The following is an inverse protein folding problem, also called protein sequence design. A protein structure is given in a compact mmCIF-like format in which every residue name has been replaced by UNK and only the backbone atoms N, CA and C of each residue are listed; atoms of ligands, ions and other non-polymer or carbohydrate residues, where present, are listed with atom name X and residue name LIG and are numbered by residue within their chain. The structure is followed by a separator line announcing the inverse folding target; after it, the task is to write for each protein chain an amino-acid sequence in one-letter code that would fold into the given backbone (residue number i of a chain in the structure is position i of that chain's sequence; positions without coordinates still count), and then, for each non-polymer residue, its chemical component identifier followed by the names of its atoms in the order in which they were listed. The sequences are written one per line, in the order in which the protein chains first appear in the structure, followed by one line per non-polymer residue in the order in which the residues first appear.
data_IF_278072889572
#
_entry.id   IF_278072889572
#
_cell.length_a   1.000
_cell.length_b   1.000
_cell.length_c   1.000
_cell.angle_alpha   90.00
_cell.angle_beta   90.00
_cell.angle_gamma   90.00
#
_symmetry.space_group_name_H-M   'P 1'
#
loop_
_entity.id
_entity.type
_entity.pdbx_description
1 polymer ?
#
# COMPACT_ATOMS: atom_id res chain seq x y z
N UNK A 1 -3.07 15.04 -3.60
CA UNK A 1 -3.36 14.42 -2.18
C UNK A 1 -2.01 14.17 -1.22
N UNK A 2 -1.45 13.88 -0.34
CA UNK A 2 -0.48 13.60 0.30
C UNK A 2 -1.00 13.01 1.69
N UNK A 3 -0.86 11.20 1.58
CA UNK A 3 -0.96 10.54 2.35
C UNK A 3 0.73 10.15 3.73
N UNK A 4 0.51 10.74 4.44
CA UNK A 4 1.74 10.77 5.34
C UNK A 4 1.69 9.78 6.63
N UNK A 5 2.68 8.95 6.96
CA UNK A 5 2.68 8.08 7.90
C UNK A 5 3.02 8.86 9.13
N UNK A 6 1.90 8.86 9.81
CA UNK A 6 2.25 9.88 11.32
C UNK A 6 2.94 8.72 12.43
N UNK A 7 2.84 7.81 12.56
CA UNK A 7 3.13 6.26 13.35
C UNK A 7 3.16 4.68 12.86
N UNK A 8 3.57 4.23 13.02
CA UNK A 8 3.71 2.76 12.64
C UNK A 8 4.63 2.30 13.49
N UNK A 9 3.80 1.44 14.30
CA UNK A 9 3.36 0.44 15.73
C UNK A 9 3.70 -0.95 14.96
N UNK A 10 4.56 -2.07 15.06
CA UNK A 10 3.89 -3.37 15.19
C UNK A 10 2.84 -3.83 14.77
N UNK A 11 2.16 -3.14 15.66
CA UNK A 11 0.75 -3.60 15.33
C UNK A 11 -0.57 -2.36 14.92
N UNK A 12 0.24 -1.01 14.67
CA UNK A 12 -0.67 -0.22 14.73
C UNK A 12 -0.09 0.91 13.69
N UNK A 13 -0.83 1.05 12.66
CA UNK A 13 -0.66 2.10 11.73
C UNK A 13 -1.55 3.60 11.66
N UNK A 14 -1.12 4.37 12.24
CA UNK A 14 -1.69 5.81 12.02
C UNK A 14 -0.94 6.66 10.92
N UNK A 15 -2.34 6.68 10.04
CA UNK A 15 -1.72 7.51 8.10
C UNK A 15 -3.00 8.78 8.69
N UNK A 16 -2.33 9.68 8.37
CA UNK A 16 -2.79 11.54 8.00
C UNK A 16 -2.71 11.69 6.65
N UNK A 17 -4.13 11.65 5.82
CA UNK A 17 -4.44 12.22 5.08
C UNK A 17 -5.25 13.74 4.81
N UNK A 18 -4.78 14.86 3.53
CA UNK A 18 -4.65 15.48 3.19
C UNK A 18 -5.72 15.76 2.32
N UNK A 19 -7.17 16.02 1.92
CA UNK A 19 -8.06 15.93 0.74
C UNK A 19 -8.44 17.24 0.43
N UNK A 20 -8.19 17.94 -0.51
CA UNK A 20 -8.74 19.10 -1.13
C UNK A 20 -10.50 19.14 -1.47
N UNK A 21 -11.23 19.58 -0.83
CA UNK A 21 -12.46 19.57 -0.45
C UNK A 21 -13.18 20.50 -1.69
N UNK A 22 -12.08 20.95 -1.78
CA UNK A 22 -12.48 22.14 -2.96
C UNK A 22 -13.25 22.15 -4.82
N UNK A 23 -14.32 22.48 -5.10
CA UNK A 23 -14.96 22.15 -6.81
C UNK A 23 -16.08 21.83 -6.03
N UNK A 24 -16.41 21.16 -7.29
CA UNK A 24 -18.27 20.72 -7.04
C UNK A 24 -18.43 19.53 -5.97
N UNK A 25 -19.86 19.30 -5.71
CA UNK A 25 -19.76 18.20 -4.78
C UNK A 25 -19.58 16.57 -5.17
N UNK A 26 -19.54 16.08 -6.54
CA UNK A 26 -19.04 15.39 -7.18
C UNK A 26 -17.49 14.94 -7.32
N UNK A 27 -16.70 16.59 -7.44
CA UNK A 27 -15.76 16.15 -7.80
C UNK A 27 -14.69 16.43 -6.33
N UNK A 28 -15.42 16.70 -5.44
CA UNK A 28 -14.91 16.35 -4.09
C UNK A 28 -15.66 15.19 -3.12
N UNK A 29 -16.17 14.23 -4.14
CA UNK A 29 -16.47 12.88 -3.50
C UNK A 29 -15.54 11.86 -4.37
N UNK A 30 -15.36 12.11 -5.66
CA UNK A 30 -13.73 11.63 -6.29
C UNK A 30 -12.73 11.76 -5.85
N UNK A 31 -12.05 12.75 -5.23
CA UNK A 31 -11.33 13.04 -4.15
C UNK A 31 -10.74 12.97 -3.28
N UNK A 32 -12.19 12.89 -2.34
CA UNK A 32 -12.18 11.80 -1.40
C UNK A 32 -12.59 10.31 -1.53
N UNK A 33 -12.81 9.68 -2.43
CA UNK A 33 -13.01 8.25 -3.04
C UNK A 33 -11.29 7.63 -3.30
N UNK A 34 -10.87 8.32 -3.83
CA UNK A 34 -9.02 8.54 -4.56
C UNK A 34 -8.33 8.57 -3.00
N UNK A 35 -8.43 9.26 -2.21
CA UNK A 35 -7.57 9.26 -0.98
C UNK A 35 -8.06 7.90 0.18
N UNK A 36 -9.44 7.77 0.69
CA UNK A 36 -9.46 6.34 1.11
C UNK A 36 -9.00 5.45 0.60
N UNK A 37 -8.89 5.23 -1.08
CA UNK A 37 -8.34 3.63 -1.68
C UNK A 37 -6.83 3.72 -1.99
N UNK A 38 -6.27 4.93 -1.61
CA UNK A 38 -4.93 5.16 -1.75
C UNK A 38 -4.54 4.84 0.14
N UNK A 39 -5.27 5.58 0.97
CA UNK A 39 -4.74 4.84 2.38
C UNK A 39 -5.06 3.34 2.34
N UNK A 40 -6.12 2.82 1.69
CA UNK A 40 -6.45 1.28 2.32
C UNK A 40 -5.48 0.71 1.29
N UNK A 41 -5.22 0.99 0.17
CA UNK A 41 -3.69 -0.13 -0.30
C UNK A 41 -2.53 0.48 0.27
N UNK A 42 -2.14 1.43 0.79
CA UNK A 42 -0.78 1.51 1.75
C UNK A 42 -0.84 1.02 3.14
N UNK A 43 -2.00 0.81 3.74
CA UNK A 43 -2.04 0.19 4.53
C UNK A 43 -2.22 -1.47 4.73
N UNK A 44 -3.01 -1.56 3.06
CA UNK A 44 -2.73 -3.00 3.05
C UNK A 44 -1.29 -3.80 2.68
N UNK A 45 -0.68 -3.04 2.19
CA UNK A 45 0.61 -3.13 2.01
C UNK A 45 1.72 -3.44 2.85
N UNK A 46 1.13 -2.75 4.28
CA UNK A 46 2.08 -2.93 5.19
C UNK A 46 1.74 -3.84 6.16
N UNK A 47 -0.06 -4.36 6.10
CA UNK A 47 0.25 -5.31 6.77
C UNK A 47 0.72 -6.42 6.03
N UNK A 48 0.78 -6.66 4.70
CA UNK A 48 1.56 -7.31 3.87
C UNK A 48 2.83 -8.28 3.91
N UNK A 49 3.64 -6.82 4.28
CA UNK A 49 5.18 -6.83 4.76
C UNK A 49 5.26 -7.32 5.98
N UNK A 50 4.38 -6.77 7.04
CA UNK A 50 4.14 -7.51 8.04
C UNK A 50 4.03 -8.63 8.39
N UNK A 51 3.12 -9.34 7.68
CA UNK A 51 3.11 -10.20 7.87
C UNK A 51 3.80 -11.61 6.99
N UNK A 52 4.48 -11.04 6.14
CA UNK A 52 5.83 -11.98 5.41
C UNK A 52 6.99 -11.94 6.13
N UNK A 53 6.76 -11.29 7.28
CA UNK A 53 8.10 -11.11 8.46
C UNK A 53 8.08 -11.89 9.41
N UNK A 54 6.42 -12.69 9.66
CA UNK A 54 6.14 -13.42 10.72
C UNK A 54 6.33 -14.83 10.83
N UNK A 55 7.07 -14.89 9.56
CA UNK A 55 7.25 -16.52 9.31
C UNK A 55 6.39 -17.61 8.71
N UNK A 56 5.02 -17.25 8.25
CA UNK A 56 4.20 -17.91 7.53
C UNK A 56 4.32 -17.17 6.02
N UNK A 57 5.18 -18.56 5.03
CA UNK A 57 5.75 -17.69 3.81
C UNK A 57 4.36 -17.27 2.68
N UNK A 58 4.16 -16.26 2.71
CA UNK A 58 2.72 -15.72 1.60
C UNK A 58 3.65 -15.79 0.38
N UNK A 59 3.73 -16.94 -0.46
CA UNK A 59 4.04 -16.89 -1.65
C UNK A 59 3.41 -16.04 -2.77
N UNK A 60 3.51 -14.45 -2.54
CA UNK A 60 3.38 -13.53 -3.60
C UNK A 60 4.28 -13.88 -5.01
N UNK A 61 3.48 -14.33 -6.10
CA UNK A 61 3.90 -14.34 -7.46
C UNK A 61 5.30 -15.43 -7.55
N UNK A 62 4.65 -16.87 -7.73
CA UNK A 62 5.33 -17.86 -8.90
C UNK A 62 5.87 -17.08 -9.84
N UNK A 63 7.32 -16.23 -9.88
CA UNK A 63 7.75 -15.77 -11.41
C UNK A 63 9.61 -16.61 -11.24
N UNK A 64 9.57 -17.77 -11.53
CA UNK A 64 10.35 -18.53 -12.32
C UNK A 64 11.36 -17.67 -13.33
N UNK A 65 12.52 -17.02 -12.76
CA UNK A 65 13.52 -16.45 -13.62
C UNK A 65 14.20 -17.21 -14.02
N UNK A 66 14.65 -18.37 -15.45
CA UNK A 66 15.91 -18.89 -14.97
C UNK A 66 16.69 -18.34 -16.46
N UNK A 67 17.83 -18.13 -15.78
CA UNK A 67 18.73 -17.32 -16.77
C UNK A 67 19.45 -18.96 -17.61
N UNK A 68 19.22 -18.71 -18.61
CA UNK A 68 20.29 -19.46 -19.55
C UNK A 68 21.97 -19.83 -19.28
N UNK A 69 22.01 -20.55 -19.02
CA UNK A 69 23.57 -20.22 -18.51
C UNK A 69 24.27 -21.36 -20.09
N UNK A 70 25.19 -19.97 -21.12
CA UNK A 70 26.00 -20.82 -22.13
C UNK A 70 27.34 -20.74 -20.79
N UNK A 71 28.19 -22.00 -21.42
CA UNK A 71 29.29 -22.60 -21.58
C UNK A 71 29.16 -23.74 -20.50
N UNK A 72 30.38 -25.08 -21.44
CA UNK A 72 31.22 -25.01 -21.97
C UNK A 72 31.52 -26.42 -22.54
#
# INVERSE_FOLDING_TARGET
MSVKIVSNDDQKLTLQVTVDISGSMLEAEEKIMAACNALGSLSTEKVLANFDTDGTPIKMGQKKIHGKNKRK
#
